data_IF_031818843325
#
_entry.id   IF_031818843325
#
_cell.length_a   1.000
_cell.length_b   1.000
_cell.length_c   1.000
_cell.angle_alpha   90.00
_cell.angle_beta   90.00
_cell.angle_gamma   90.00
#
_symmetry.space_group_name_H-M   'P 1'
#
loop_
_entity.id
_entity.type
_entity.pdbx_description
1 polymer ?
#
# COMPACT_ATOMS: atom_id res chain seq x y z
N UNK A 1 39.60 38.50 -3.21
CA UNK A 1 38.03 38.57 -3.81
C UNK A 1 37.50 39.87 -2.27
N UNK A 2 38.04 41.28 -2.60
CA UNK A 2 37.25 42.05 -1.52
C UNK A 2 36.19 42.00 -1.84
N UNK A 3 35.03 42.23 -0.63
CA UNK A 3 33.66 43.19 -0.70
C UNK A 3 34.18 44.45 -0.82
N UNK A 4 33.26 45.25 -1.65
CA UNK A 4 33.32 46.55 -1.41
C UNK A 4 32.87 47.45 -0.45
N UNK A 5 33.69 46.78 0.92
CA UNK A 5 33.88 47.20 2.49
C UNK A 5 34.43 46.85 3.29
N UNK A 6 35.00 47.74 4.08
CA UNK A 6 35.69 47.55 4.79
C UNK A 6 35.93 46.40 5.93
N UNK A 7 35.02 45.37 5.14
CA UNK A 7 35.01 44.37 6.36
C UNK A 7 35.31 42.80 4.99
N UNK A 8 36.48 42.41 5.02
CA UNK A 8 37.22 40.97 3.87
C UNK A 8 35.63 40.16 4.24
N UNK A 9 35.71 38.98 3.73
CA UNK A 9 35.27 38.25 3.69
C UNK A 9 35.20 36.95 5.23
N UNK A 10 34.91 36.20 5.78
CA UNK A 10 35.38 35.94 6.84
C UNK A 10 35.93 34.43 5.92
N UNK A 11 37.01 33.45 6.65
CA UNK A 11 37.36 32.55 6.06
C UNK A 11 36.81 31.31 5.55
N UNK A 12 35.79 31.31 6.32
CA UNK A 12 34.49 29.80 5.68
C UNK A 12 33.91 30.33 4.14
N UNK A 13 33.66 31.64 4.68
CA UNK A 13 32.85 32.27 3.10
C UNK A 13 34.11 32.52 2.24
N UNK A 14 34.83 33.24 2.46
CA UNK A 14 36.13 32.64 1.18
C UNK A 14 36.41 31.15 0.71
N UNK A 15 36.43 30.63 1.51
CA UNK A 15 36.52 28.93 1.30
C UNK A 15 35.00 28.43 0.64
N UNK A 16 33.90 28.90 0.91
CA UNK A 16 32.89 28.43 0.26
C UNK A 16 32.77 28.46 -1.44
N UNK A 17 33.30 30.37 -1.68
CA UNK A 17 33.23 30.97 -2.73
C UNK A 17 34.41 30.37 -3.55
N UNK A 18 35.66 29.70 -2.94
CA UNK A 18 36.75 29.01 -3.58
C UNK A 18 36.44 27.96 -3.56
N UNK A 19 35.68 26.98 -3.48
CA UNK A 19 35.16 25.81 -3.58
C UNK A 19 34.08 25.86 -4.96
N UNK A 20 33.49 26.93 -4.66
CA UNK A 20 32.38 27.45 -6.09
C UNK A 20 32.93 27.56 -6.99
N UNK A 21 33.85 28.70 -6.73
CA UNK A 21 34.53 28.86 -8.59
C UNK A 21 35.23 27.76 -9.03
N UNK A 22 35.89 26.91 -8.52
CA UNK A 22 36.79 25.97 -8.43
C UNK A 22 35.99 25.02 -8.91
N UNK A 23 34.66 24.55 -8.17
CA UNK A 23 33.86 23.51 -8.85
C UNK A 23 33.36 24.31 -10.37
N UNK A 24 33.05 25.63 -10.79
CA UNK A 24 32.62 26.05 -12.02
C UNK A 24 33.82 26.23 -13.19
N UNK A 25 35.05 25.26 -12.68
CA UNK A 25 36.27 25.84 -13.29
C UNK A 25 36.71 24.11 -13.93
N UNK A 26 35.47 23.32 -14.01
CA UNK A 26 35.72 22.12 -14.94
C UNK A 26 35.42 22.06 -15.89
N UNK A 27 36.69 21.85 -16.86
CA UNK A 27 36.63 21.97 -18.50
C UNK A 27 35.64 20.82 -19.16
N UNK A 28 34.41 20.63 -18.17
CA UNK A 28 33.72 19.58 -18.91
C UNK A 28 31.98 20.80 -18.55
N UNK A 29 31.06 20.62 -19.53
CA UNK A 29 29.82 21.14 -19.48
C UNK A 29 28.92 19.68 -18.31
N UNK A 30 28.80 20.79 -17.20
CA UNK A 30 27.56 19.97 -15.92
C UNK A 30 26.21 20.07 -16.41
N UNK A 31 25.64 19.37 -16.76
CA UNK A 31 24.05 19.31 -17.26
C UNK A 31 23.63 18.91 -16.14
N UNK A 32 22.62 19.73 -15.39
CA UNK A 32 21.58 19.68 -14.19
C UNK A 32 20.76 18.28 -14.23
N UNK A 33 20.84 17.36 -14.26
CA UNK A 33 20.06 15.87 -14.40
C UNK A 33 18.94 16.45 -13.81
N UNK A 34 18.76 16.17 -11.92
CA UNK A 34 17.38 16.68 -11.58
C UNK A 34 17.76 17.75 -10.57
N UNK A 35 17.01 18.39 -10.23
CA UNK A 35 16.96 19.68 -9.28
C UNK A 35 15.73 19.74 -8.80
N UNK A 36 15.40 18.82 -7.52
CA UNK A 36 14.41 18.92 -6.61
C UNK A 36 14.89 19.80 -5.32
N UNK A 37 14.27 20.97 -4.98
CA UNK A 37 14.19 22.33 -4.40
C UNK A 37 12.76 21.67 -3.31
N UNK A 38 12.53 20.74 -2.59
CA UNK A 38 11.34 20.48 -1.64
C UNK A 38 11.59 21.44 -0.40
N UNK A 39 10.86 22.72 -0.47
CA UNK A 39 10.99 23.44 0.85
C UNK A 39 9.81 22.86 1.75
N UNK A 40 10.82 22.59 3.77
CA UNK A 40 10.63 21.92 5.08
C UNK A 40 8.71 22.03 4.66
N UNK A 41 8.18 23.34 4.63
CA UNK A 41 6.36 22.93 4.76
C UNK A 41 5.94 22.40 4.09
N UNK A 42 6.28 22.53 2.52
CA UNK A 42 5.79 21.86 1.71
C UNK A 42 5.63 20.37 1.71
N UNK A 43 6.64 19.88 2.55
CA UNK A 43 6.69 18.27 2.45
C UNK A 43 5.68 18.01 3.91
N UNK A 44 6.14 18.84 4.71
CA UNK A 44 4.93 18.19 6.10
C UNK A 44 3.54 18.51 5.67
N UNK A 45 2.88 19.28 5.09
CA UNK A 45 1.84 19.88 4.36
C UNK A 45 1.12 18.62 3.77
N UNK A 46 2.14 18.26 2.84
CA UNK A 46 2.20 17.13 1.74
C UNK A 46 1.33 15.69 2.20
N UNK A 47 2.42 15.23 3.35
CA UNK A 47 2.78 14.31 4.27
C UNK A 47 1.82 14.35 5.31
N UNK A 48 0.91 15.24 5.77
CA UNK A 48 -0.27 15.29 6.84
C UNK A 48 -1.59 15.26 5.87
N UNK A 49 -1.67 16.11 4.83
CA UNK A 49 -3.20 15.48 3.64
C UNK A 49 -2.96 14.05 2.99
N UNK A 50 -1.83 13.78 2.83
CA UNK A 50 -1.56 12.28 2.79
C UNK A 50 -1.75 11.34 3.53
N UNK A 51 -1.91 11.72 4.71
CA UNK A 51 -2.10 11.03 5.84
C UNK A 51 -3.65 10.95 6.18
N UNK A 52 -4.58 11.96 6.17
CA UNK A 52 -5.84 12.31 6.16
C UNK A 52 -6.25 11.88 5.13
N UNK A 53 -5.78 11.96 3.94
CA UNK A 53 -6.73 10.85 2.31
C UNK A 53 -7.01 9.90 2.61
N UNK A 54 -5.56 8.90 3.23
CA UNK A 54 -5.18 7.44 3.16
C UNK A 54 -6.36 7.64 4.42
N UNK A 55 -6.68 8.30 5.59
CA UNK A 55 -7.94 7.54 6.59
C UNK A 55 -8.92 7.95 6.11
N UNK A 56 -9.13 8.20 5.38
CA UNK A 56 -10.68 9.08 5.12
C UNK A 56 -10.94 8.03 3.88
N UNK A 57 -9.73 7.47 3.23
CA UNK A 57 -10.14 6.40 1.83
C UNK A 57 -10.09 4.91 2.46
N UNK A 58 -9.53 4.88 3.52
CA UNK A 58 -9.37 3.31 4.67
C UNK A 58 -10.86 3.11 5.58
N UNK A 59 -11.41 4.58 6.14
CA UNK A 59 -12.64 4.07 6.31
C UNK A 59 -13.80 3.83 5.35
N UNK A 60 -13.74 4.98 3.96
CA UNK A 60 -14.73 4.71 3.16
C UNK A 60 -14.10 2.84 2.55
N UNK A 61 -13.61 2.76 3.04
CA UNK A 61 -13.18 0.98 2.31
C UNK A 61 -13.94 -0.06 3.18
N UNK A 62 -13.43 0.44 4.74
CA UNK A 62 -14.35 -0.48 6.32
C UNK A 62 -15.65 -0.36 5.63
N UNK A 63 -16.20 1.15 5.28
CA UNK A 63 -17.08 1.30 5.61
C UNK A 63 -18.31 0.44 4.01
N UNK A 64 -17.79 -0.01 3.18
CA UNK A 64 -18.62 -0.56 1.64
C UNK A 64 -17.52 -2.03 1.89
N UNK A 65 -16.94 -2.48 2.99
CA UNK A 65 -17.05 -3.94 3.10
C UNK A 65 -17.93 -4.72 4.08
N UNK A 66 -18.36 -3.37 5.34
CA UNK A 66 -19.08 -3.88 6.28
C UNK A 66 -20.43 -4.30 5.63
N UNK A 67 -20.93 -2.76 4.60
CA UNK A 67 -22.29 -2.69 3.95
C UNK A 67 -22.63 -4.10 3.32
N UNK A 68 -21.48 -3.95 2.25
CA UNK A 68 -21.77 -5.20 1.15
C UNK A 68 -21.30 -6.71 1.49
N UNK A 69 -20.46 -7.21 2.36
CA UNK A 69 -20.07 -8.41 2.57
C UNK A 69 -20.41 -8.52 4.10
N UNK A 70 -21.24 -7.69 4.83
CA UNK A 70 -21.91 -7.45 5.97
C UNK A 70 -20.63 -8.62 6.85
N UNK A 71 -21.16 -9.76 7.83
CA UNK A 71 -19.88 -10.62 9.03
C UNK A 71 -18.70 -10.93 8.23
N UNK A 72 -18.55 -11.48 6.89
CA UNK A 72 -17.54 -11.51 6.02
C UNK A 72 -16.79 -10.30 5.61
N UNK A 73 -17.27 -8.92 5.94
CA UNK A 73 -16.89 -7.78 5.26
C UNK A 73 -15.84 -7.24 7.01
N UNK A 74 -16.40 -7.48 7.74
CA UNK A 74 -16.02 -7.25 9.20
C UNK A 74 -15.00 -8.21 9.38
N UNK A 75 -15.11 -9.56 9.30
CA UNK A 75 -13.52 -10.03 9.29
C UNK A 75 -12.39 -9.82 8.01
N UNK A 76 -12.73 -8.90 6.82
CA UNK A 76 -11.89 -8.77 5.96
C UNK A 76 -11.32 -7.03 6.70
N UNK A 77 -12.06 -6.26 7.47
CA UNK A 77 -12.21 -5.08 7.68
C UNK A 77 -11.26 -5.15 8.91
N UNK A 78 -11.05 -6.05 9.98
CA UNK A 78 -10.27 -6.56 10.76
C UNK A 78 -9.05 -6.83 10.06
N UNK A 79 -8.95 -7.64 9.15
CA UNK A 79 -7.77 -7.94 8.79
C UNK A 79 -6.87 -6.97 7.94
N UNK A 80 -7.55 -5.96 7.14
CA UNK A 80 -6.96 -4.71 6.74
C UNK A 80 -6.71 -3.72 7.76
N UNK A 81 -6.99 -3.77 8.89
CA UNK A 81 -6.50 -2.91 9.72
C UNK A 81 -4.92 -3.56 10.41
N UNK A 82 -5.26 -4.73 10.43
CA UNK A 82 -3.68 -5.53 11.07
C UNK A 82 -2.76 -5.43 9.60
N UNK A 83 -3.47 -5.39 8.31
CA UNK A 83 -2.24 -4.90 6.93
C UNK A 83 -1.91 -3.33 7.48
N UNK A 84 -2.91 -2.59 7.61
CA UNK A 84 -2.06 -1.14 7.65
C UNK A 84 -1.16 -1.25 8.78
N UNK A 85 -1.20 -1.81 9.53
CA UNK A 85 -0.50 -1.83 11.17
C UNK A 85 0.70 -2.43 10.48
N UNK A 86 0.70 -3.22 9.89
CA UNK A 86 2.06 -4.02 9.51
C UNK A 86 3.03 -3.70 8.31
N UNK A 87 1.82 -2.86 7.58
CA UNK A 87 2.55 -1.98 6.17
C UNK A 87 3.74 -1.18 7.26
N UNK A 88 2.92 -0.04 8.05
CA UNK A 88 3.44 1.26 8.80
C UNK A 88 4.54 0.46 9.48
N UNK A 89 4.48 -0.65 10.39
CA UNK A 89 5.71 -0.88 10.90
C UNK A 89 6.47 -1.46 10.12
N UNK A 90 6.20 -2.12 9.07
CA UNK A 90 7.73 -2.54 8.24
C UNK A 90 8.43 -1.58 8.06
N UNK A 91 7.72 -0.52 6.71
CA UNK A 91 8.28 0.72 6.67
C UNK A 91 8.83 1.97 7.60
N UNK A 92 8.55 1.49 8.62
CA UNK A 92 9.13 2.35 10.24
C UNK A 92 10.52 1.48 10.62
N UNK A 93 10.76 0.25 10.35
CA UNK A 93 11.92 -0.95 11.04
C UNK A 93 13.01 -0.96 10.09
N UNK A 94 12.52 -0.58 8.60
CA UNK A 94 13.53 -0.80 7.50
C UNK A 94 14.44 0.29 7.13
N UNK A 95 15.35 0.40 7.47
CA UNK A 95 16.01 1.70 7.41
C UNK A 95 16.29 2.28 6.01
N UNK A 96 16.43 1.27 4.76
CA UNK A 96 16.33 1.74 3.26
C UNK A 96 14.80 2.08 3.00
N UNK A 97 13.86 2.60 3.91
CA UNK A 97 12.73 2.84 3.59
C UNK A 97 12.47 4.40 3.58
N UNK A 98 13.05 4.74 2.84
CA UNK A 98 12.55 6.43 3.08
C UNK A 98 10.64 7.00 2.93
N UNK A 99 9.88 7.26 3.51
CA UNK A 99 8.91 7.50 3.29
C UNK A 99 8.92 9.03 2.50
N UNK A 100 8.87 9.23 1.46
CA UNK A 100 8.40 10.06 0.35
C UNK A 100 6.90 10.09 0.19
N UNK A 101 6.71 11.30 -0.31
CA UNK A 101 5.56 11.79 -1.21
C UNK A 101 4.48 9.94 -1.54
N UNK A 102 5.83 10.05 -2.80
CA UNK A 102 5.14 8.45 -3.67
C UNK A 102 5.11 7.89 -2.46
N UNK A 103 6.18 7.62 -1.77
CA UNK A 103 5.85 6.34 -0.61
C UNK A 103 4.63 6.23 -0.06
N UNK A 104 4.06 7.10 0.30
CA UNK A 104 2.82 7.22 0.87
C UNK A 104 1.81 6.77 -0.21
N UNK A 105 1.76 7.26 -1.19
CA UNK A 105 0.76 7.02 -2.53
C UNK A 105 0.95 5.42 -2.47
N UNK A 106 2.21 4.86 -2.68
CA UNK A 106 2.23 3.37 -2.76
C UNK A 106 1.66 2.82 -1.32
N UNK A 107 1.55 3.19 -0.37
CA UNK A 107 0.69 2.55 0.79
C UNK A 107 -0.48 2.51 0.54
N UNK A 108 -1.21 3.86 0.27
CA UNK A 108 -2.10 4.26 -0.37
C UNK A 108 -3.15 2.93 -1.15
N UNK A 109 -2.12 3.13 -2.32
CA UNK A 109 -2.80 2.16 -3.45
C UNK A 109 -2.71 0.45 -2.91
N UNK A 110 -1.34 0.57 -2.10
CA UNK A 110 -1.51 -0.84 -1.13
C UNK A 110 -2.62 -1.59 -0.70
N UNK A 111 -3.63 -0.26 0.11
CA UNK A 111 -4.67 -0.61 0.96
C UNK A 111 -5.87 -1.16 -0.14
N UNK A 112 -5.87 -0.50 -1.25
CA UNK A 112 -6.79 -0.95 -2.31
C UNK A 112 -6.68 -2.30 -2.40
N UNK A 113 -5.18 -2.50 -2.84
CA UNK A 113 -5.26 -4.14 -3.43
C UNK A 113 -4.97 -5.24 -2.11
N UNK A 114 -5.43 -4.60 -1.00
CA UNK A 114 -5.30 -5.57 -0.10
C UNK A 114 -6.71 -6.38 -0.04
N UNK A 115 -7.19 -5.02 -0.22
CA UNK A 115 -8.90 -5.59 0.39
C UNK A 115 -9.48 -6.44 -0.92
N UNK A 116 -8.88 -6.51 -2.81
CA UNK A 116 -9.45 -6.91 -3.32
C UNK A 116 -8.78 -8.03 -3.37
N UNK A 117 -7.38 -8.65 -2.84
CA UNK A 117 -7.62 -10.04 -2.71
C UNK A 117 -8.67 -10.63 -2.03
N UNK A 118 -9.20 -9.93 -0.86
CA UNK A 118 -10.33 -10.50 -0.03
C UNK A 118 -11.62 -10.46 -0.78
N UNK A 119 -11.94 -9.74 -1.68
CA UNK A 119 -13.20 -9.53 -2.43
C UNK A 119 -13.09 -11.03 -3.07
N UNK A 120 -11.98 -11.06 -4.34
CA UNK A 120 -12.12 -12.06 -5.33
C UNK A 120 -11.84 -13.58 -4.47
N UNK A 121 -11.53 -13.59 -3.09
CA UNK A 121 -11.96 -14.82 -2.40
C UNK A 121 -13.38 -14.97 -1.66
N UNK A 122 -14.09 -13.73 -1.40
CA UNK A 122 -15.15 -14.38 -1.15
C UNK A 122 -16.49 -14.57 -2.47
N UNK A 123 -16.09 -13.41 -3.14
CA UNK A 123 -16.85 -14.04 -4.54
C UNK A 123 -16.83 -14.85 -4.73
N UNK A 124 -15.51 -16.02 -5.10
CA UNK A 124 -14.96 -17.23 -4.94
C UNK A 124 -16.06 -17.98 -4.25
N UNK A 125 -16.18 -17.50 -2.86
CA UNK A 125 -16.40 -18.73 -1.93
C UNK A 125 -18.17 -18.33 -2.38
N UNK A 126 -18.97 -17.58 -2.60
CA UNK A 126 -20.13 -17.04 -2.55
C UNK A 126 -20.56 -17.79 -3.86
N UNK A 127 -19.88 -17.83 -5.26
CA UNK A 127 -20.07 -19.00 -6.18
C UNK A 127 -20.63 -20.89 -5.93
N UNK A 128 -19.30 -20.76 -4.68
CA UNK A 128 -19.16 -22.20 -4.12
C UNK A 128 -20.22 -22.62 -3.68
N UNK A 129 -20.71 -21.86 -2.74
CA UNK A 129 -21.96 -21.49 -1.37
C UNK A 129 -23.30 -22.33 -2.93
N UNK A 130 -23.13 -20.83 -3.83
CA UNK A 130 -24.47 -21.09 -4.82
C UNK A 130 -24.82 -22.02 -5.22
N UNK A 131 -23.69 -22.94 -5.49
CA UNK A 131 -23.82 -24.22 -5.87
C UNK A 131 -24.06 -25.29 -5.30
N UNK A 132 -25.04 -25.26 -3.84
CA UNK A 132 -25.29 -26.02 -2.87
C UNK A 132 -24.29 -26.82 -1.90
N UNK A 133 -22.94 -25.97 -2.26
CA UNK A 133 -21.85 -26.53 -1.20
C UNK A 133 -22.28 -25.93 0.24
N UNK A 134 -21.69 -26.82 1.52
CA UNK A 134 -21.98 -26.35 2.74
C UNK A 134 -21.28 -25.29 3.22
N UNK A 135 -21.22 -24.33 4.04
CA UNK A 135 -20.56 -22.87 4.05
C UNK A 135 -19.02 -23.12 4.23
N UNK A 136 -18.74 -24.81 4.96
CA UNK A 136 -17.32 -24.68 5.53
C UNK A 136 -16.71 -24.98 4.14
N UNK A 137 -17.18 -26.02 3.47
CA UNK A 137 -16.63 -26.66 1.92
C UNK A 137 -16.56 -25.20 0.59
N UNK A 138 -17.65 -24.61 0.78
CA UNK A 138 -17.94 -23.25 0.16
C UNK A 138 -16.59 -22.67 0.01
N UNK A 139 -16.26 -21.84 2.16
CA UNK A 139 -14.95 -21.24 2.02
C UNK A 139 -13.73 -21.71 1.80
N UNK A 140 -13.52 -23.33 2.28
CA UNK A 140 -12.08 -23.56 1.84
C UNK A 140 -11.90 -23.85 0.17
N UNK A 141 -13.21 -24.25 -0.30
CA UNK A 141 -12.66 -24.53 -1.73
C UNK A 141 -12.66 -22.43 -2.36
N UNK A 142 -13.15 -21.80 -2.15
CA UNK A 142 -13.23 -20.60 -2.26
C UNK A 142 -11.65 -19.72 -2.03
N UNK A 143 -11.45 -19.75 -0.67
CA UNK A 143 -9.61 -19.60 -0.51
C UNK A 143 -8.91 -20.91 -0.95
N UNK A 144 -8.64 -21.80 -1.94
CA UNK A 144 -8.02 -22.63 -2.51
C UNK A 144 -8.19 -21.69 -3.95
N UNK A 145 -9.22 -21.55 -4.50
CA UNK A 145 -9.66 -21.13 -6.20
C UNK A 145 -9.17 -19.77 -5.80
N UNK A 146 -9.48 -18.65 -5.00
CA UNK A 146 -8.98 -17.66 -4.96
C UNK A 146 -7.50 -17.61 -4.69
N UNK A 147 -7.01 -18.37 -3.85
CA UNK A 147 -5.38 -17.94 -3.65
C UNK A 147 -4.80 -17.96 -5.24
N UNK A 148 -5.08 -18.45 -6.27
CA UNK A 148 -4.04 -18.86 -6.94
C UNK A 148 -4.40 -17.46 -7.83
N UNK A 149 -5.60 -17.15 -8.31
CA UNK A 149 -6.09 -16.11 -8.58
C UNK A 149 -5.62 -14.54 -8.34
N UNK A 150 -5.58 -14.42 -6.84
CA UNK A 150 -4.55 -13.54 -5.99
C UNK A 150 -2.84 -13.47 -6.17
N UNK A 151 -2.57 -14.79 -5.96
CA UNK A 151 -1.09 -14.79 -6.83
C UNK A 151 -0.71 -14.57 -8.02
N UNK A 152 -1.72 -14.52 -8.60
CA UNK A 152 -1.02 -14.25 -9.97
C UNK A 152 -1.46 -12.89 -10.84
N UNK A 153 -2.45 -12.30 -9.79
CA UNK A 153 -2.08 -10.83 -10.16
C UNK A 153 -1.56 -10.11 -9.93
N UNK A 154 -0.78 -10.78 -8.37
CA UNK A 154 0.13 -9.90 -7.83
C UNK A 154 1.53 -9.81 -8.12
N UNK A 155 1.35 -11.32 -9.21
CA UNK A 155 3.33 -11.08 -9.79
C UNK A 155 2.93 -10.38 -10.22
N UNK A 156 2.42 -10.28 -11.23
CA UNK A 156 2.45 -9.35 -12.44
C UNK A 156 2.51 -8.24 -11.65
N UNK A 157 1.92 -7.07 -10.29
CA UNK A 157 1.64 -6.14 -10.08
C UNK A 157 3.74 -5.92 -9.77
N UNK A 158 4.18 -7.48 -9.13
CA UNK A 158 5.29 -7.39 -8.60
C UNK A 158 6.51 -7.30 -9.54
N UNK A 159 6.36 -7.87 -10.83
CA UNK A 159 6.82 -7.21 -11.70
C UNK A 159 6.84 -5.95 -12.29
N UNK A 160 6.04 -5.22 -12.38
CA UNK A 160 6.18 -3.86 -12.13
C UNK A 160 6.51 -3.08 -11.81
N UNK A 161 6.60 -3.56 -10.50
CA UNK A 161 7.00 -2.56 -9.05
C UNK A 161 8.17 -2.98 -9.17
N UNK A 162 9.57 -4.38 -9.59
CA UNK A 162 10.54 -4.39 -9.96
C UNK A 162 10.79 -3.70 -11.20
N UNK A 163 10.16 -3.05 -12.22
CA UNK A 163 10.59 -2.41 -13.12
C UNK A 163 11.24 -0.73 -12.58
N UNK A 164 10.03 -0.87 -12.28
CA UNK A 164 10.17 1.06 -11.45
C UNK A 164 10.93 1.05 -10.51
N UNK A 165 11.72 -0.04 -9.94
CA UNK A 165 12.60 0.08 -9.21
C UNK A 165 13.90 0.23 -9.57
N UNK A 166 14.09 -0.59 -10.85
CA UNK A 166 15.39 -0.58 -11.59
C UNK A 166 15.54 0.49 -12.57
N UNK A 167 14.58 1.20 -12.96
CA UNK A 167 14.44 2.21 -14.02
C UNK A 167 14.09 3.24 -13.81
N UNK A 168 13.47 3.37 -12.43
CA UNK A 168 12.85 4.53 -12.17
C UNK A 168 13.68 5.37 -11.28
N UNK A 169 13.40 6.87 -11.58
CA UNK A 169 14.73 7.58 -10.54
C UNK A 169 14.29 7.47 -9.21
N UNK A 170 15.15 8.55 -8.40
CA UNK A 170 15.12 8.34 -6.79
C UNK A 170 13.83 8.26 -6.08
N UNK A 171 13.07 9.12 -6.69
CA UNK A 171 11.64 9.32 -6.16
C UNK A 171 10.24 8.04 -6.33
N UNK A 172 10.51 7.53 -7.73
CA UNK A 172 10.08 6.24 -8.06
C UNK A 172 10.42 5.16 -7.95
N UNK A 173 11.95 5.08 -7.16
CA UNK A 173 12.12 3.87 -6.20
C UNK A 173 11.83 3.73 -4.71
N UNK A 174 11.47 5.34 -3.90
CA UNK A 174 10.67 5.04 -2.79
C UNK A 174 9.16 4.25 -3.08
N UNK A 175 8.57 4.95 -3.80
CA UNK A 175 7.01 4.48 -4.71
C UNK A 175 7.23 2.82 -4.68
N UNK A 176 8.44 2.61 -5.10
CA UNK A 176 8.09 1.10 -5.98
C UNK A 176 8.52 0.08 -4.82
N UNK A 177 9.32 0.39 -3.71
CA UNK A 177 9.86 -0.62 -2.68
C UNK A 177 8.25 -0.56 -2.06
N UNK A 178 7.87 0.69 -1.31
CA UNK A 178 6.38 0.48 -0.22
C UNK A 178 5.16 0.08 -1.42
N UNK A 179 5.43 -0.05 -2.28
CA UNK A 179 4.49 -1.07 -2.98
C UNK A 179 4.91 -2.34 -2.77
N UNK A 180 6.53 -2.71 -3.37
CA UNK A 180 6.51 -4.08 -3.21
C UNK A 180 6.22 -4.65 -1.87
N UNK A 181 6.50 -3.79 -0.63
CA UNK A 181 6.25 -4.23 1.13
C UNK A 181 4.95 -4.34 0.79
N UNK A 182 3.80 -3.47 0.52
CA UNK A 182 2.48 -3.62 0.74
C UNK A 182 1.67 -4.90 -0.10
N UNK A 183 2.24 -5.26 -1.51
CA UNK A 183 1.97 -6.28 -1.69
C UNK A 183 2.14 -7.58 -1.31
N UNK A 184 3.20 -7.77 -0.37
CA UNK A 184 4.10 -9.29 -0.06
C UNK A 184 2.40 -9.11 1.46
N UNK A 185 2.75 -7.53 1.93
CA UNK A 185 1.74 -8.08 3.41
C UNK A 185 0.66 -8.16 2.75
N UNK A 186 0.30 -7.67 1.99
CA UNK A 186 -1.34 -7.95 1.23
C UNK A 186 -1.88 -9.42 1.10
N UNK A 187 -0.46 -10.40 0.34
CA UNK A 187 -0.86 -11.37 0.65
C UNK A 187 -0.59 -12.17 1.68
N UNK A 188 0.12 -11.70 2.42
CA UNK A 188 0.39 -12.41 3.67
C UNK A 188 -0.93 -12.32 4.34
N UNK A 189 -1.87 -11.22 4.44
CA UNK A 189 -3.28 -10.92 5.05
C UNK A 189 -3.89 -11.61 4.66
N UNK A 190 -3.89 -11.44 3.53
CA UNK A 190 -5.92 -12.01 2.67
C UNK A 190 -5.29 -13.76 2.85
N UNK A 191 -3.80 -14.37 2.64
CA UNK A 191 -4.55 -15.52 2.74
C UNK A 191 -4.54 -16.13 4.02
N UNK A 192 -3.22 -15.60 4.98
CA UNK A 192 -3.52 -16.31 6.32
C UNK A 192 -4.47 -15.33 7.11
N UNK A 193 -4.20 -14.01 7.54
CA UNK A 193 -4.73 -13.79 8.70
C UNK A 193 -6.22 -13.65 8.46
N UNK A 194 -6.78 -13.28 7.04
CA UNK A 194 -7.91 -13.26 6.82
C UNK A 194 -8.89 -15.13 6.96
N UNK A 195 -8.15 -16.09 6.55
CA UNK A 195 -8.24 -17.24 6.87
C UNK A 195 -8.92 -17.41 8.17
N UNK A 196 -7.98 -17.12 9.26
CA UNK A 196 -7.46 -17.69 10.41
C UNK A 196 -8.57 -16.36 11.05
N UNK A 197 -8.98 -15.85 10.52
CA UNK A 197 -10.23 -14.68 11.70
C UNK A 197 -11.59 -15.79 10.95
N UNK A 198 -12.04 -15.48 9.56
CA UNK A 198 -13.12 -16.61 9.42
C UNK A 198 -12.94 -17.74 10.31
N UNK A 199 -12.08 -18.19 10.11
CA UNK A 199 -12.35 -19.79 10.63
C UNK A 199 -12.13 -19.44 12.44
N UNK A 200 -11.88 -18.11 12.88
CA UNK A 200 -11.87 -18.15 14.69
C UNK A 200 -13.70 -17.66 14.93
N UNK A 201 -14.02 -17.21 13.86
CA UNK A 201 -15.55 -16.70 13.79
C UNK A 201 -16.78 -17.68 13.45
N UNK A 202 -16.60 -18.89 12.75
CA UNK A 202 -17.63 -19.59 12.33
C UNK A 202 -17.95 -20.55 13.41
N UNK A 203 -17.49 -20.73 14.67
CA UNK A 203 -17.81 -21.29 15.39
C UNK A 203 -19.10 -20.67 16.50
N UNK A 204 -19.21 -18.95 16.55
CA UNK A 204 -19.41 -18.36 16.98
C UNK A 204 -20.90 -17.73 16.57
N UNK A 205 -21.64 -18.35 15.56
CA UNK A 205 -22.99 -17.53 15.01
C UNK A 205 -23.51 -18.31 13.84
N UNK A 206 -24.87 -18.57 13.99
CA UNK A 206 -25.66 -19.41 13.07
C UNK A 206 -25.13 -19.32 11.57
N UNK A 207 -24.98 -20.43 11.17
CA UNK A 207 -24.67 -20.26 9.27
C UNK A 207 -25.33 -19.37 8.46
N UNK A 208 -26.68 -19.06 8.93
CA UNK A 208 -27.43 -18.48 7.95
C UNK A 208 -26.84 -16.95 7.60
N UNK A 209 -26.10 -16.23 8.32
CA UNK A 209 -26.42 -14.70 8.26
C UNK A 209 -24.73 -14.32 7.51
N UNK A 210 -24.08 -15.10 7.30
CA UNK A 210 -22.60 -15.02 6.82
C UNK A 210 -22.60 -14.58 5.06
N UNK A 211 -23.65 -15.11 4.39
CA UNK A 211 -23.50 -15.51 2.96
C UNK A 211 -24.99 -14.87 2.44
N UNK A 212 -25.94 -14.45 3.13
CA UNK A 212 -27.07 -14.16 2.50
C UNK A 212 -27.10 -12.96 2.05
N UNK A 213 -26.83 -12.58 0.54
CA UNK A 213 -27.22 -11.11 0.32
C UNK A 213 -28.05 -11.36 -0.90
N UNK A 214 -28.04 -12.51 -1.17
CA UNK A 214 -29.21 -13.10 -2.69
C UNK A 214 -30.28 -13.89 -2.53
N UNK A 215 -31.41 -13.85 -2.77
CA UNK A 215 -32.02 -15.35 -2.43
C UNK A 215 -31.73 -16.10 -3.54
N UNK A 216 -31.78 -17.04 -2.99
CA UNK A 216 -31.74 -18.59 -3.53
C UNK A 216 -32.68 -18.73 -4.75
N UNK A 217 -32.19 -18.92 -6.19
CA UNK A 217 -32.99 -19.32 -6.97
C UNK A 217 -34.27 -20.57 -6.74
N UNK A 218 -33.79 -21.35 -5.75
CA UNK A 218 -35.17 -21.96 -4.99
C UNK A 218 -36.07 -21.37 -4.53
N UNK A 219 -36.13 -19.94 -3.81
CA UNK A 219 -37.26 -19.68 -3.36
C UNK A 219 -38.23 -19.05 -4.29
N UNK A 220 -38.19 -18.77 -6.03
CA UNK A 220 -38.74 -18.40 -6.58
C UNK A 220 -39.56 -18.88 -6.95
N UNK A 221 -40.06 -20.36 -6.57
CA UNK A 221 -40.73 -21.64 -7.15
C UNK A 221 -41.67 -21.59 -6.36
#
# INVERSE_FOLDING_TARGET
>A
LTQGGNSGYTYDKANEMASSIQAGAFGVTLHLAESRVLGPVLGENAIKNGLIAGAIGLGIIIAFMCIYYRKMGIMASLALMVYTVLVVFLCSVLPWVQLTLEGIAGIILGIGMAVDANVVIFERSKDEYAQGKTLINALDIGFKRGRTAVIDANVTTIIGALVLYFVGGSSIQGFAITLLISIVVSMFTALVVTRFLIKAALPYDSMDCLLYTSPSPRDTR
#
